data_IF_219858164367
#
_entry.id   IF_219858164367
#
_cell.length_a   1.000
_cell.length_b   1.000
_cell.length_c   1.000
_cell.angle_alpha   90.00
_cell.angle_beta   90.00
_cell.angle_gamma   90.00
#
_symmetry.space_group_name_H-M   'P 1'
#
loop_
_entity.id
_entity.type
_entity.pdbx_description
1 polymer ?
#
# COMPACT_ATOMS: atom_id res chain seq x y z
N UNK A 1 40.71 -3.89 2.11
CA UNK A 1 39.59 -3.82 1.00
C UNK A 1 38.24 -3.91 1.37
N UNK A 2 36.86 -3.19 0.77
CA UNK A 2 35.95 -3.26 0.87
C UNK A 2 35.24 -4.60 0.71
N UNK A 3 34.39 -4.89 1.65
CA UNK A 3 33.34 -6.33 1.60
C UNK A 3 32.25 -5.86 0.61
N UNK A 4 31.71 -6.74 -0.07
CA UNK A 4 30.20 -6.51 -0.54
C UNK A 4 28.98 -5.93 0.04
N UNK A 5 28.38 -5.71 0.12
CA UNK A 5 26.80 -4.89 1.06
C UNK A 5 25.45 -5.87 0.03
N UNK A 6 25.57 -6.63 -0.85
CA UNK A 6 24.82 -7.19 -1.48
C UNK A 6 23.43 -5.69 -2.13
N UNK A 7 23.66 -4.83 -1.76
CA UNK A 7 22.46 -3.50 -2.26
C UNK A 7 22.13 -4.12 -4.25
N UNK A 8 23.49 -4.60 -4.70
CA UNK A 8 23.22 -4.79 -6.37
C UNK A 8 23.62 -5.78 -6.89
N UNK A 9 22.79 -6.73 -7.34
CA UNK A 9 23.27 -7.87 -7.45
C UNK A 9 24.43 -7.92 -8.51
N UNK A 10 25.58 -8.50 -8.48
CA UNK A 10 26.95 -8.38 -9.34
C UNK A 10 26.80 -9.16 -10.68
N UNK A 11 26.31 -10.29 -10.84
CA UNK A 11 26.20 -10.80 -11.29
C UNK A 11 24.97 -11.81 -11.70
N UNK A 12 23.83 -11.20 -12.94
CA UNK A 12 22.43 -11.87 -13.21
C UNK A 12 22.53 -13.38 -13.59
N UNK A 13 21.66 -13.62 -12.90
CA UNK A 13 21.33 -15.51 -13.96
C UNK A 13 19.61 -15.38 -14.23
N UNK A 14 19.12 -16.09 -15.42
CA UNK A 14 18.16 -16.45 -16.28
C UNK A 14 17.82 -17.49 -16.14
N UNK A 15 16.87 -17.87 -15.72
CA UNK A 15 16.26 -19.51 -15.69
C UNK A 15 14.90 -18.88 -17.40
N UNK A 16 14.24 -20.26 -17.34
CA UNK A 16 13.00 -20.06 -18.06
C UNK A 16 12.04 -19.46 -17.24
N UNK A 17 10.73 -18.28 -17.95
CA UNK A 17 9.89 -18.05 -16.99
C UNK A 17 9.15 -18.56 -16.09
N UNK A 18 8.78 -18.20 -14.60
CA UNK A 18 8.48 -19.15 -13.82
C UNK A 18 6.99 -18.27 -13.93
N UNK A 19 5.88 -19.24 -14.07
CA UNK A 19 4.57 -19.11 -14.17
C UNK A 19 3.81 -18.66 -13.21
N UNK A 20 4.42 -19.29 -11.89
CA UNK A 20 4.05 -19.13 -10.55
C UNK A 20 3.01 -20.62 -10.37
N UNK A 21 2.92 -20.81 -8.69
CA UNK A 21 1.89 -22.21 -8.37
C UNK A 21 0.28 -22.36 -9.43
N UNK A 22 0.65 -23.65 -9.31
CA UNK A 22 -0.71 -23.91 -10.20
C UNK A 22 -2.36 -23.46 -9.02
N UNK A 23 -3.13 -23.18 -9.22
CA UNK A 23 -4.50 -23.10 -8.93
C UNK A 23 -5.61 -22.91 -9.67
N UNK A 24 -6.71 -23.64 -9.49
CA UNK A 24 -7.61 -24.22 -9.87
C UNK A 24 -7.96 -23.73 -10.83
N UNK A 25 -7.93 -21.57 -11.06
CA UNK A 25 -8.36 -20.97 -12.32
C UNK A 25 -6.97 -20.26 -12.53
N UNK A 26 -5.72 -20.63 -12.43
CA UNK A 26 -4.49 -20.10 -12.95
C UNK A 26 -4.78 -20.32 -14.58
N UNK A 27 -5.23 -21.58 -15.27
CA UNK A 27 -5.36 -20.78 -16.99
C UNK A 27 -5.82 -19.76 -17.19
N UNK A 28 -7.24 -19.52 -16.77
CA UNK A 28 -8.11 -18.88 -16.73
C UNK A 28 -7.69 -17.25 -16.88
N UNK A 29 -7.08 -16.83 -15.41
CA UNK A 29 -7.40 -15.95 -15.11
C UNK A 29 -5.89 -15.03 -14.74
N UNK A 30 -4.83 -16.13 -15.54
CA UNK A 30 -3.40 -15.51 -15.26
C UNK A 30 -2.64 -14.92 -17.45
N UNK A 31 -2.09 -13.90 -16.83
CA UNK A 31 -1.84 -13.64 -18.79
C UNK A 31 -0.72 -14.01 -18.94
N UNK A 32 -1.22 -14.51 -20.51
CA UNK A 32 -0.09 -15.49 -20.99
C UNK A 32 1.20 -15.02 -21.06
N UNK A 33 1.82 -13.66 -20.96
CA UNK A 33 2.86 -13.44 -20.90
C UNK A 33 4.38 -13.06 -19.80
N UNK A 34 5.53 -13.26 -20.20
CA UNK A 34 6.65 -12.72 -19.09
C UNK A 34 7.35 -12.06 -20.02
N UNK A 35 8.14 -10.82 -19.34
CA UNK A 35 9.18 -10.39 -20.02
C UNK A 35 10.23 -10.51 -18.88
N UNK A 36 11.87 -10.34 -19.23
CA UNK A 36 12.62 -9.93 -18.43
C UNK A 36 13.19 -8.46 -18.69
N UNK A 37 13.52 -8.33 -17.61
CA UNK A 37 13.88 -6.43 -17.67
C UNK A 37 15.31 -6.34 -16.71
N UNK A 38 16.67 -6.58 -17.31
CA UNK A 38 17.86 -6.36 -16.91
C UNK A 38 18.29 -5.51 -15.87
N UNK A 39 17.35 -4.17 -16.32
CA UNK A 39 17.51 -2.60 -15.58
C UNK A 39 16.79 -3.00 -13.67
N UNK A 40 15.64 -4.10 -14.00
CA UNK A 40 14.94 -4.50 -12.71
C UNK A 40 15.81 -5.53 -11.65
N UNK A 41 16.55 -6.51 -12.66
CA UNK A 41 17.27 -7.34 -11.86
C UNK A 41 18.71 -6.99 -10.97
N UNK A 42 19.03 -5.75 -11.65
CA UNK A 42 20.16 -5.18 -10.42
C UNK A 42 19.53 -5.24 -8.50
N UNK A 43 18.39 -4.79 -8.70
CA UNK A 43 17.70 -4.68 -7.20
C UNK A 43 16.75 -5.42 -6.58
N UNK A 44 16.59 -6.85 -7.49
CA UNK A 44 15.69 -8.12 -7.32
C UNK A 44 15.27 -8.89 -8.22
N UNK A 45 13.78 -9.28 -8.61
CA UNK A 45 13.67 -9.96 -9.77
C UNK A 45 13.43 -9.65 -10.83
N UNK A 46 13.86 -10.25 -11.98
CA UNK A 46 14.13 -9.42 -12.83
C UNK A 46 12.84 -9.57 -14.05
N UNK A 47 12.01 -10.76 -14.06
CA UNK A 47 10.77 -11.30 -14.22
C UNK A 47 9.79 -10.31 -13.84
N UNK A 48 9.35 -10.16 -14.91
CA UNK A 48 7.77 -8.95 -15.36
C UNK A 48 6.63 -9.46 -15.82
N UNK A 49 5.52 -9.91 -14.97
CA UNK A 49 4.68 -10.81 -15.15
C UNK A 49 5.04 -12.37 -14.82
N UNK A 50 4.05 -12.82 -14.98
CA UNK A 50 2.30 -12.97 -15.05
C UNK A 50 1.65 -12.32 -14.20
N UNK A 51 0.28 -11.61 -14.81
CA UNK A 51 -0.34 -11.07 -14.17
C UNK A 51 -1.80 -11.67 -13.88
N UNK A 52 -2.47 -12.21 -12.22
CA UNK A 52 -3.29 -12.46 -12.56
C UNK A 52 -4.66 -11.51 -12.74
N UNK A 53 -5.25 -12.06 -13.27
CA UNK A 53 -6.82 -10.69 -13.64
C UNK A 53 -8.40 -11.25 -13.84
N UNK A 54 -8.76 -11.88 -12.80
CA UNK A 54 -10.09 -12.29 -12.13
C UNK A 54 -10.60 -11.12 -12.30
N UNK A 55 -12.28 -11.05 -12.36
CA UNK A 55 -13.28 -10.42 -12.34
C UNK A 55 -13.22 -8.95 -11.43
N UNK A 56 -12.70 -9.19 -10.04
CA UNK A 56 -12.95 -8.28 -9.34
C UNK A 56 -11.69 -7.69 -9.56
N UNK A 57 -10.37 -7.68 -10.10
CA UNK A 57 -9.47 -7.09 -11.00
C UNK A 57 -10.02 -5.93 -12.12
N UNK A 58 -10.80 -6.68 -13.24
CA UNK A 58 -11.34 -6.13 -13.87
C UNK A 58 -12.41 -4.94 -13.82
N UNK A 59 -13.11 -5.04 -13.04
CA UNK A 59 -14.13 -4.33 -12.32
C UNK A 59 -13.53 -2.98 -11.81
N UNK A 60 -12.24 -3.41 -10.78
CA UNK A 60 -11.42 -2.51 -10.15
C UNK A 60 -10.81 -1.48 -11.15
N UNK A 61 -9.87 -1.75 -12.21
CA UNK A 61 -9.39 -1.30 -13.16
C UNK A 61 -10.15 -0.50 -14.03
N UNK A 62 -11.23 -1.02 -14.19
CA UNK A 62 -12.54 -0.07 -15.49
C UNK A 62 -13.12 0.77 -14.32
N UNK A 63 -13.30 0.35 -13.16
CA UNK A 63 -13.59 1.90 -12.64
C UNK A 63 -12.74 2.79 -11.46
N UNK A 64 -11.91 1.90 -11.25
CA UNK A 64 -10.87 3.37 -11.35
C UNK A 64 -10.05 3.77 -12.55
N UNK A 65 -10.08 3.08 -13.64
CA UNK A 65 -9.68 4.33 -14.84
C UNK A 65 -11.01 5.09 -15.31
N UNK A 66 -11.96 4.68 -14.86
CA UNK A 66 -13.10 5.93 -15.57
C UNK A 66 -13.22 6.67 -14.67
N UNK A 67 -12.86 6.75 -12.76
CA UNK A 67 -12.46 7.59 -12.11
C UNK A 67 -11.59 8.56 -12.54
N UNK A 68 -10.36 8.16 -12.68
CA UNK A 68 -9.24 9.08 -13.19
C UNK A 68 -9.32 9.43 -14.30
N UNK A 69 -10.28 9.10 -14.85
CA UNK A 69 -10.58 10.18 -15.88
C UNK A 69 -11.94 10.91 -16.03
N UNK A 70 -12.38 10.81 -15.00
CA UNK A 70 -13.34 12.11 -14.61
C UNK A 70 -12.82 13.19 -14.00
N UNK A 71 -11.42 12.78 -13.12
CA UNK A 71 -10.61 13.65 -12.73
C UNK A 71 -9.81 14.27 -13.62
N UNK A 72 -9.18 13.68 -14.64
CA UNK A 72 -7.93 14.78 -15.55
C UNK A 72 -9.42 15.45 -17.06
N UNK A 73 -10.49 14.80 -17.13
CA UNK A 73 -10.84 15.46 -17.89
C UNK A 73 -11.90 16.67 -17.31
N UNK A 74 -12.21 16.82 -16.10
CA UNK A 74 -12.48 18.08 -14.82
C UNK A 74 -11.39 18.44 -15.41
N UNK A 75 -10.63 18.52 -14.55
CA UNK A 75 -9.22 19.62 -14.85
C UNK A 75 -9.01 19.78 -15.96
N UNK A 76 -8.96 19.48 -17.00
CA UNK A 76 -8.63 19.89 -18.40
C UNK A 76 -9.85 20.84 -19.00
N UNK A 77 -11.06 20.56 -18.43
CA UNK A 77 -11.72 21.78 -18.53
C UNK A 77 -12.02 22.63 -17.96
N UNK A 78 -11.08 22.95 -16.69
CA UNK A 78 -11.04 23.93 -16.31
C UNK A 78 -10.07 24.85 -16.90
N UNK A 79 -8.91 24.47 -17.91
CA UNK A 79 -8.03 25.24 -18.30
C UNK A 79 -8.46 25.51 -20.03
N UNK A 80 -9.83 25.43 -20.25
CA UNK A 80 -10.36 25.57 -21.16
C UNK A 80 -9.99 24.60 -22.79
N UNK A 81 -10.04 23.12 -21.96
CA UNK A 81 -8.86 22.04 -22.94
C UNK A 81 -7.88 22.21 -23.65
N UNK A 82 -6.72 23.60 -22.85
CA UNK A 82 -5.54 23.63 -23.66
C UNK A 82 -5.15 22.56 -22.91
N UNK A 83 -4.10 21.99 -23.71
CA UNK A 83 -2.88 21.08 -22.80
C UNK A 83 -1.63 21.29 -22.32
N UNK A 84 -1.58 22.95 -23.41
CA UNK A 84 0.11 23.76 -22.44
C UNK A 84 -0.53 24.45 -21.09
N UNK A 85 -2.06 24.69 -20.72
CA UNK A 85 -2.25 25.05 -19.46
C UNK A 85 -2.39 24.02 -18.72
N UNK A 86 -3.01 22.90 -18.93
CA UNK A 86 -2.97 21.80 -17.83
C UNK A 86 -1.71 21.42 -17.62
N UNK A 87 -0.84 20.94 -18.55
CA UNK A 87 0.67 20.72 -17.73
C UNK A 87 1.16 22.12 -17.15
N UNK A 88 0.76 22.98 -17.44
CA UNK A 88 1.55 24.25 -16.31
C UNK A 88 0.81 24.50 -15.27
N UNK A 89 -0.29 24.01 -14.98
CA UNK A 89 -1.47 24.15 -14.11
C UNK A 89 -1.48 22.85 -13.38
N UNK A 90 -0.76 22.04 -13.72
CA UNK A 90 -1.59 20.17 -13.12
C UNK A 90 -1.23 20.13 -11.62
N UNK A 91 -0.74 20.89 -11.04
CA UNK A 91 -0.37 20.28 -9.97
C UNK A 91 -1.22 21.58 -8.99
N UNK A 92 -2.24 22.29 -9.42
CA UNK A 92 -3.10 23.50 -8.80
C UNK A 92 -4.24 22.84 -9.37
N UNK A 93 -4.53 22.32 -10.04
CA UNK A 93 -5.79 21.75 -10.77
C UNK A 93 -6.22 21.02 -9.43
N UNK A 94 -7.80 20.66 -9.55
CA UNK A 94 -8.74 20.01 -8.65
C UNK A 94 -10.15 19.70 -9.30
N UNK A 95 -10.81 18.16 -8.97
CA UNK A 95 -11.75 18.41 -8.48
C UNK A 95 -12.51 18.41 -7.83
N UNK A 96 -13.25 19.65 -7.04
CA UNK A 96 -13.67 19.83 -5.83
C UNK A 96 -14.80 19.39 -5.43
N UNK A 97 -14.95 19.11 -4.00
CA UNK A 97 -16.20 18.70 -3.36
C UNK A 97 -17.37 19.68 -3.69
N UNK A 98 -18.86 19.10 -3.73
CA UNK A 98 -20.10 19.66 -4.03
C UNK A 98 -19.86 20.68 -2.29
N UNK A 99 -20.42 22.18 -3.16
CA UNK A 99 -20.60 23.13 -2.03
C UNK A 99 -21.73 23.06 -0.65
N UNK A 100 -21.71 23.40 0.31
CA UNK A 100 -22.42 23.51 1.58
C UNK A 100 -23.66 23.47 1.37
N UNK A 101 -24.37 24.34 0.44
CA UNK A 101 -26.25 24.52 -0.29
C UNK A 101 -26.24 22.77 -0.28
N UNK A 102 -25.76 22.14 -1.12
CA UNK A 102 -26.24 20.78 -1.47
C UNK A 102 -25.99 19.33 -0.33
N UNK A 103 -25.50 19.38 1.06
CA UNK A 103 -25.30 18.70 1.77
C UNK A 103 -24.94 17.64 1.09
N UNK A 104 -25.36 16.40 1.62
CA UNK A 104 -25.88 15.38 1.67
C UNK A 104 -26.38 14.93 0.13
N UNK A 105 -26.76 15.85 -0.09
CA UNK A 105 -27.75 15.34 -1.90
C UNK A 105 -26.55 15.64 -2.71
N UNK A 106 -27.21 14.98 -4.17
CA UNK A 106 -26.48 14.61 -5.55
C UNK A 106 -26.83 16.47 -6.18
N UNK A 107 -25.51 16.85 -5.86
CA UNK A 107 -25.70 17.98 -6.61
C UNK A 107 -25.89 17.91 -8.34
N UNK A 108 -25.88 19.26 -8.95
CA UNK A 108 -25.50 19.74 -10.73
C UNK A 108 -24.14 19.05 -10.80
N UNK A 109 -23.93 18.59 -12.26
CA UNK A 109 -22.53 17.73 -12.91
C UNK A 109 -21.67 19.05 -12.73
N UNK A 110 -22.55 20.31 -12.96
CA UNK A 110 -21.18 21.33 -12.64
C UNK A 110 -20.63 22.26 -12.11
N UNK A 111 -21.72 21.43 -10.47
CA UNK A 111 -21.01 22.06 -8.98
C UNK A 111 -21.32 20.94 -7.96
N UNK A 112 -20.19 19.99 -8.72
CA UNK A 112 -19.52 18.60 -7.70
C UNK A 112 -20.20 17.60 -7.75
N UNK A 113 -21.34 17.48 -9.15
CA UNK A 113 -21.35 16.05 -9.12
C UNK A 113 -20.71 15.03 -10.09
N UNK A 114 -19.46 15.58 -10.46
CA UNK A 114 -18.91 14.91 -11.21
C UNK A 114 -17.64 14.42 -10.04
N UNK A 115 -17.50 15.31 -8.77
CA UNK A 115 -16.64 14.52 -7.52
C UNK A 115 -17.41 13.27 -7.01
N UNK A 116 -19.01 13.33 -7.16
CA UNK A 116 -19.58 12.28 -6.05
C UNK A 116 -19.68 10.97 -6.90
N UNK A 117 -19.57 11.27 -8.35
CA UNK A 117 -19.65 9.90 -9.45
C UNK A 117 -18.22 9.72 -9.73
N UNK A 118 -16.96 10.60 -9.67
CA UNK A 118 -15.73 9.93 -9.34
C UNK A 118 -15.55 9.26 -8.26
N UNK A 119 -15.87 9.77 -6.87
CA UNK A 119 -15.65 9.17 -5.90
C UNK A 119 -16.63 7.71 -5.35
N UNK A 120 -17.33 7.66 -6.22
CA UNK A 120 -18.53 6.45 -6.36
C UNK A 120 -17.28 5.13 -7.09
N UNK A 121 -17.41 5.42 -8.19
CA UNK A 121 -16.27 4.54 -8.93
C UNK A 121 -14.72 4.53 -8.60
N UNK A 122 -14.58 5.28 -7.79
CA UNK A 122 -13.68 5.12 -7.05
C UNK A 122 -13.60 4.36 -5.80
N UNK A 123 -14.11 4.02 -5.30
CA UNK A 123 -14.61 3.69 -3.76
C UNK A 123 -14.93 1.78 -4.45
N UNK A 124 -15.77 1.48 -5.90
CA UNK A 124 -16.05 0.37 -6.19
C UNK A 124 -14.29 0.18 -6.44
N UNK A 125 -13.99 0.57 -7.15
CA UNK A 125 -12.58 0.24 -7.43
C UNK A 125 -11.31 -0.28 -6.52
N UNK A 126 -11.36 0.13 -5.29
CA UNK A 126 -10.48 0.01 -4.15
C UNK A 126 -11.42 -0.63 -3.58
N UNK A 127 -12.88 -1.22 -3.50
CA UNK A 127 -13.17 -1.95 -2.50
C UNK A 127 -13.01 -3.34 -3.17
N UNK A 128 -13.30 -3.40 -4.88
CA UNK A 128 -12.69 -4.37 -5.24
C UNK A 128 -11.33 -4.72 -5.59
N UNK A 129 -10.47 -4.20 -5.43
CA UNK A 129 -9.12 -4.57 -5.35
C UNK A 129 -9.06 -4.89 -4.00
N UNK A 130 -9.31 -4.69 -2.65
CA UNK A 130 -9.57 -5.00 -1.64
C UNK A 130 -10.00 -6.62 -1.73
N UNK A 131 -11.29 -6.82 -2.40
CA UNK A 131 -11.63 -8.58 -2.28
C UNK A 131 -11.05 -9.07 -3.00
N UNK A 132 -10.11 -8.65 -4.16
CA UNK A 132 -8.89 -9.24 -4.97
C UNK A 132 -8.52 -9.78 -4.14
N UNK A 133 -7.52 -9.45 -3.19
CA UNK A 133 -6.16 -9.34 -2.31
C UNK A 133 -7.36 -10.37 -1.29
N UNK A 134 -8.14 -10.84 -1.20
CA UNK A 134 -8.57 -12.06 -0.55
C UNK A 134 -8.69 -12.90 -0.93
N UNK A 135 -9.39 -12.98 -2.02
CA UNK A 135 -9.38 -14.25 -2.90
C UNK A 135 -8.23 -14.53 -3.78
N UNK A 136 -6.88 -13.97 -4.17
CA UNK A 136 -6.00 -14.43 -4.30
C UNK A 136 -4.84 -15.25 -3.17
N UNK A 137 -5.30 -14.46 -1.87
CA UNK A 137 -4.80 -15.16 -0.69
C UNK A 137 -5.78 -16.47 -0.49
N UNK A 138 -6.58 -16.41 -0.93
CA UNK A 138 -7.56 -17.96 -0.54
C UNK A 138 -7.32 -18.81 -1.57
N UNK A 139 -7.32 -18.35 -2.53
CA UNK A 139 -6.32 -19.57 -4.28
C UNK A 139 -5.19 -20.17 -3.60
N UNK A 140 -4.22 -19.49 -2.78
CA UNK A 140 -2.64 -19.81 -2.69
C UNK A 140 -2.61 -20.86 -1.51
N UNK A 141 -3.93 -20.63 -0.45
CA UNK A 141 -4.26 -21.92 0.67
C UNK A 141 -3.48 -20.63 1.79
N UNK A 142 -3.43 -19.19 1.57
CA UNK A 142 -2.35 -18.09 2.61
C UNK A 142 -2.90 -17.45 3.36
N UNK A 143 -2.87 -17.20 4.57
CA UNK A 143 -3.12 -16.50 5.51
C UNK A 143 -3.71 -14.94 4.62
N UNK A 144 -4.50 -14.68 5.57
CA UNK A 144 -5.38 -12.93 5.20
C UNK A 144 -4.33 -11.37 5.43
N UNK A 145 -3.43 -11.74 6.13
CA UNK A 145 -3.16 -11.11 6.74
C UNK A 145 -2.35 -9.37 5.70
N UNK A 146 -1.96 -9.83 4.54
CA UNK A 146 -2.19 -8.73 3.44
C UNK A 146 -3.84 -7.82 3.97
N UNK A 147 -4.90 -8.29 3.32
CA UNK A 147 -6.16 -8.26 3.40
C UNK A 147 -6.59 -7.33 4.47
N UNK A 148 -6.40 -7.63 5.74
CA UNK A 148 -6.65 -6.87 7.01
C UNK A 148 -5.58 -5.71 7.09
N UNK A 149 -4.25 -5.88 7.16
CA UNK A 149 -3.58 -4.93 6.64
C UNK A 149 -3.80 -3.65 5.67
N UNK A 150 -4.66 -4.01 4.49
CA UNK A 150 -4.62 -3.24 3.70
C UNK A 150 -6.43 -2.43 3.90
N UNK A 151 -7.06 -3.49 4.39
CA UNK A 151 -8.10 -2.87 5.36
C UNK A 151 -8.01 -1.24 6.53
N UNK A 152 -7.00 -1.98 6.97
CA UNK A 152 -6.58 -1.12 8.21
C UNK A 152 -6.31 0.41 7.27
N UNK A 153 -5.53 0.44 6.36
CA UNK A 153 -5.85 2.06 5.23
C UNK A 153 -6.81 2.29 4.45
N UNK A 154 -7.80 1.19 4.06
CA UNK A 154 -9.00 1.61 4.02
C UNK A 154 -10.13 2.49 4.85
N UNK A 155 -9.79 2.39 5.98
CA UNK A 155 -10.35 2.67 6.85
C UNK A 155 -10.26 4.22 6.97
N UNK A 156 -9.06 4.74 7.09
CA UNK A 156 -8.64 5.95 7.01
C UNK A 156 -9.18 6.58 5.63
N UNK A 157 -8.97 6.38 4.15
CA UNK A 157 -9.52 6.38 3.63
C UNK A 157 -11.30 6.87 3.08
N UNK A 158 -11.68 5.73 4.04
CA UNK A 158 -13.27 5.88 4.16
C UNK A 158 -13.73 6.85 5.16
N UNK A 159 -12.94 6.95 6.54
CA UNK A 159 -13.05 8.25 7.25
C UNK A 159 -13.00 9.63 6.84
N UNK A 160 -11.99 9.89 5.65
CA UNK A 160 -11.91 11.07 5.27
C UNK A 160 -12.76 11.59 4.08
N UNK A 161 -13.52 10.79 3.08
CA UNK A 161 -13.87 10.90 1.86
C UNK A 161 -15.22 10.46 2.07
N UNK A 162 -16.08 9.87 3.12
CA UNK A 162 -16.89 9.44 2.99
C UNK A 162 -18.19 9.29 4.66
N UNK A 163 -17.63 8.77 5.86
CA UNK A 163 -17.84 8.57 7.21
C UNK A 163 -18.37 9.61 7.68
N UNK A 164 -16.97 10.75 7.80
CA UNK A 164 -17.07 11.91 8.60
C UNK A 164 -17.97 12.86 7.53
N UNK A 165 -17.59 13.23 6.25
CA UNK A 165 -18.40 14.12 5.39
C UNK A 165 -20.22 13.56 6.08
N UNK A 166 -20.15 12.28 5.65
CA UNK A 166 -21.97 11.74 6.29
C UNK A 166 -22.25 12.70 7.40
N UNK A 167 -21.33 12.16 8.44
CA UNK A 167 -21.88 12.82 9.67
C UNK A 167 -21.64 13.81 10.18
N UNK A 168 -21.10 15.03 8.94
CA UNK A 168 -21.06 16.43 9.09
C UNK A 168 -22.41 16.75 8.50
N UNK A 169 -23.16 16.16 7.85
CA UNK A 169 -24.27 16.36 6.93
C UNK A 169 -23.59 17.12 5.49
N UNK A 170 -22.52 16.80 5.30
CA UNK A 170 -22.18 17.75 4.03
C UNK A 170 -20.98 16.77 3.44
N UNK A 171 -21.65 17.24 1.86
CA UNK A 171 -20.24 16.11 1.21
C UNK A 171 -18.58 17.83 1.41
N UNK A 172 -19.41 18.40 1.15
CA UNK A 172 -17.80 19.87 1.15
C UNK A 172 -17.56 19.48 2.06
N UNK A 173 -17.31 18.58 2.94
CA UNK A 173 -15.96 18.45 4.25
C UNK A 173 -15.32 17.29 3.38
N UNK A 174 -15.33 16.82 2.79
CA UNK A 174 -14.43 15.77 1.95
C UNK A 174 -13.17 15.98 1.47
N UNK A 175 -12.10 15.60 0.79
CA UNK A 175 -11.12 15.80 0.78
C UNK A 175 -11.05 16.07 -1.11
N UNK A 176 -10.53 17.32 -1.85
CA UNK A 176 -10.49 17.30 -2.81
C UNK A 176 -9.88 16.64 -3.78
N UNK A 177 -10.07 16.23 -5.27
CA UNK A 177 -8.85 15.56 -5.62
C UNK A 177 -8.03 16.56 -6.65
N UNK A 178 -6.65 16.54 -6.30
CA UNK A 178 -6.02 17.60 -6.67
C UNK A 178 -4.72 17.76 -5.81
N UNK A 179 -3.43 18.03 -6.47
CA UNK A 179 -2.25 17.63 -5.98
C UNK A 179 -1.84 18.64 -4.86
N UNK A 180 -2.51 20.45 -5.09
CA UNK A 180 -2.05 21.47 -3.95
C UNK A 180 -3.59 21.39 -3.27
N UNK A 181 -4.50 21.27 -3.76
CA UNK A 181 -5.70 21.28 -3.24
C UNK A 181 -6.07 20.90 -2.42
N UNK A 182 -5.57 19.46 -1.68
CA UNK A 182 -5.67 18.11 -1.08
C UNK A 182 -4.45 18.44 -0.11
N UNK A 183 -3.33 19.29 -0.13
CA UNK A 183 -2.75 19.57 0.81
C UNK A 183 -2.87 21.39 1.66
N UNK A 184 -3.50 22.00 0.78
CA UNK A 184 -4.30 22.72 1.51
C UNK A 184 -5.98 22.63 2.34
N UNK A 185 -6.37 21.46 1.86
CA UNK A 185 -7.44 20.84 3.07
C UNK A 185 -6.93 20.65 3.84
N UNK A 186 -5.99 19.20 4.30
CA UNK A 186 -4.70 19.08 5.55
C UNK A 186 -4.86 20.07 6.35
N UNK A 187 -4.22 20.87 5.43
CA UNK A 187 -3.62 22.50 6.82
C UNK A 187 -4.79 23.28 6.83
N UNK A 188 -6.18 23.65 6.17
CA UNK A 188 -7.17 24.03 6.73
C UNK A 188 -7.56 23.16 7.69
N UNK A 189 -7.78 21.91 7.92
CA UNK A 189 -8.31 20.94 8.49
C UNK A 189 -7.91 20.92 9.71
N UNK A 190 -6.00 21.42 9.87
CA UNK A 190 -5.58 21.22 11.18
C UNK A 190 -6.20 22.62 11.94
N UNK A 191 -5.91 23.87 10.86
CA UNK A 191 -6.66 25.12 11.21
C UNK A 191 -8.02 24.85 11.80
N UNK A 192 -9.37 24.15 11.39
CA UNK A 192 -10.37 24.55 11.64
C UNK A 192 -10.53 23.88 12.96
N UNK A 193 -9.89 22.93 13.62
CA UNK A 193 -9.87 22.10 14.32
C UNK A 193 -9.08 22.45 15.77
N UNK A 194 -8.61 23.23 15.67
CA UNK A 194 -7.58 24.12 16.31
C UNK A 194 -6.45 23.57 16.60
N UNK A 195 -5.92 23.16 15.65
CA UNK A 195 -4.27 22.01 15.75
C UNK A 195 -4.08 20.83 16.11
N UNK A 196 -3.80 20.07 15.01
CA UNK A 196 -4.08 18.33 15.16
C UNK A 196 -2.37 17.99 16.17
N UNK A 197 -1.67 18.74 16.07
CA UNK A 197 -0.80 18.53 17.18
C UNK A 197 -1.45 17.97 18.37
N UNK A 198 -2.10 18.42 18.76
CA UNK A 198 -2.91 18.17 20.27
C UNK A 198 -4.41 17.36 20.19
N UNK A 199 -4.59 16.60 18.99
CA UNK A 199 -5.22 15.05 19.23
C UNK A 199 -3.90 14.04 19.24
N UNK A 200 -4.43 13.14 20.41
CA UNK A 200 -3.98 12.00 20.74
C UNK A 200 -3.82 10.89 19.95
N UNK A 201 -4.54 10.76 19.10
CA UNK A 201 -4.74 9.41 17.84
C UNK A 201 -3.87 10.55 16.80
N UNK A 202 -3.77 11.97 16.17
CA UNK A 202 -3.03 11.91 15.29
C UNK A 202 -1.29 11.92 15.49
N UNK A 203 -0.72 11.73 17.33
CA UNK A 203 0.18 11.97 17.84
C UNK A 203 0.61 10.60 17.46
N UNK A 204 0.02 9.49 17.92
CA UNK A 204 -0.01 7.86 17.68
C UNK A 204 0.27 7.81 16.28
N UNK A 205 -0.70 8.26 15.54
CA UNK A 205 -0.14 8.34 14.18
C UNK A 205 1.25 8.06 13.70
N UNK A 206 1.35 9.38 14.19
CA UNK A 206 2.36 9.90 14.00
C UNK A 206 4.22 9.00 14.28
N UNK A 207 3.64 8.44 15.45
CA UNK A 207 4.82 7.42 16.41
C UNK A 207 4.63 5.66 15.54
N UNK A 208 3.37 5.83 15.07
CA UNK A 208 3.93 4.66 14.08
C UNK A 208 4.14 5.13 12.85
N UNK A 209 3.91 5.94 12.16
CA UNK A 209 4.67 6.08 11.35
C UNK A 209 5.84 6.43 11.21
N UNK A 210 7.40 7.13 11.89
CA UNK A 210 8.01 6.67 12.34
C UNK A 210 8.62 5.48 12.79
N UNK A 211 7.62 4.76 13.92
CA UNK A 211 8.14 3.04 13.92
C UNK A 211 8.16 2.64 13.13
N UNK A 212 7.51 2.48 11.45
CA UNK A 212 7.43 2.08 10.45
C UNK A 212 8.97 1.87 10.16
N UNK A 213 9.28 3.17 9.94
CA UNK A 213 10.35 3.32 9.22
C UNK A 213 11.40 3.11 9.83
N UNK A 214 11.77 2.87 11.18
CA UNK A 214 12.55 2.70 12.16
C UNK A 214 12.97 1.12 11.79
N UNK A 215 12.07 0.68 12.51
CA UNK A 215 11.66 -0.99 12.75
C UNK A 215 11.89 -1.38 11.11
N UNK A 216 11.78 -1.03 10.00
CA UNK A 216 11.40 -1.29 8.42
C UNK A 216 13.60 -1.35 8.48
N UNK A 217 14.03 -0.28 8.68
CA UNK A 217 15.10 0.28 8.53
C UNK A 217 15.91 -1.05 9.54
N UNK A 218 15.82 -0.78 10.68
CA UNK A 218 16.67 -1.92 11.41
C UNK A 218 16.67 -3.61 10.91
N UNK A 219 15.20 -3.99 10.69
CA UNK A 219 14.78 -5.32 9.71
C UNK A 219 15.70 -5.15 8.87
N UNK A 220 15.42 -4.44 7.95
CA UNK A 220 16.39 -4.28 6.20
C UNK A 220 17.73 -4.28 6.48
N UNK A 221 18.53 -3.61 7.13
CA UNK A 221 19.68 -4.12 7.42
C UNK A 221 20.51 -4.81 8.24
N UNK A 222 19.51 -5.83 8.90
CA UNK A 222 19.79 -6.64 9.48
C UNK A 222 19.87 -7.69 8.64
N UNK A 223 18.54 -8.04 8.28
CA UNK A 223 18.56 -9.19 7.40
C UNK A 223 19.73 -9.01 6.26
N UNK A 224 19.94 -7.99 5.59
CA UNK A 224 20.96 -7.75 4.41
C UNK A 224 22.50 -7.85 4.93
N UNK A 225 22.75 -7.38 6.31
CA UNK A 225 24.20 -7.70 7.02
C UNK A 225 24.43 -9.36 7.25
N UNK A 226 23.16 -10.50 7.44
CA UNK A 226 22.91 -11.76 7.75
C UNK A 226 22.72 -12.49 6.16
N UNK A 227 22.52 -11.61 5.18
CA UNK A 227 22.98 -12.72 3.67
C UNK A 227 24.04 -13.62 3.75
N UNK A 228 25.16 -13.05 4.13
CA UNK A 228 25.81 -13.47 4.02
C UNK A 228 25.57 -15.53 4.67
N UNK A 229 24.57 -15.61 5.10
CA UNK A 229 24.25 -17.26 6.17
C UNK A 229 23.47 -17.31 5.39
N UNK A 230 22.54 -16.87 4.16
CA UNK A 230 21.17 -16.96 3.81
C UNK A 230 20.12 -16.52 4.22
N UNK A 231 20.00 -15.53 5.28
CA UNK A 231 18.83 -14.92 6.33
C UNK A 231 17.82 -14.24 5.90
N UNK A 232 18.09 -14.22 4.42
CA UNK A 232 16.67 -13.92 3.33
C UNK A 232 15.72 -14.57 2.98
N UNK A 233 16.51 -15.97 3.53
CA UNK A 233 15.21 -17.35 3.19
C UNK A 233 14.92 -17.67 4.83
N UNK A 234 13.68 -16.44 4.65
CA UNK A 234 13.32 -15.88 5.98
C UNK A 234 12.19 -17.45 6.31
N UNK A 235 11.51 -18.26 5.27
CA UNK A 235 10.59 -18.60 5.76
C UNK A 235 11.46 -20.62 6.01
N UNK A 236 12.70 -20.36 5.84
CA UNK A 236 13.05 -21.78 5.96
C UNK A 236 14.02 -21.69 7.29
N UNK A 237 14.26 -20.47 7.38
CA UNK A 237 15.17 -20.09 8.96
C UNK A 237 13.81 -20.00 10.04
N UNK A 238 13.03 -19.59 9.73
CA UNK A 238 11.67 -20.09 10.34
C UNK A 238 10.98 -21.17 11.33
N UNK A 239 11.29 -22.39 10.48
CA UNK A 239 11.46 -23.72 10.67
C UNK A 239 12.51 -24.28 10.64
N UNK A 240 13.46 -24.01 10.56
CA UNK A 240 14.35 -24.34 10.95
C UNK A 240 15.69 -23.42 10.99
N UNK A 241 16.10 -23.18 12.42
CA UNK A 241 16.92 -22.08 12.81
C UNK A 241 17.84 -22.10 12.60
N UNK A 242 18.77 -21.16 11.67
CA UNK A 242 19.70 -20.95 11.59
C UNK A 242 21.07 -20.18 11.94
N UNK A 243 22.39 -19.96 11.94
CA UNK A 243 23.10 -19.39 12.37
C UNK A 243 23.09 -17.76 11.45
N UNK A 244 22.26 -17.67 10.69
CA UNK A 244 21.22 -16.11 10.35
C UNK A 244 20.95 -15.67 11.66
N UNK A 245 19.46 -16.07 11.75
CA UNK A 245 18.67 -15.91 12.56
C UNK A 245 19.27 -15.78 13.98
N UNK A 246 19.91 -16.32 14.50
CA UNK A 246 20.95 -16.91 15.94
C UNK A 246 21.84 -15.72 15.55
N UNK A 247 22.56 -14.85 15.12
CA UNK A 247 22.95 -13.60 14.66
C UNK A 247 22.47 -12.56 14.55
N UNK A 248 21.35 -12.24 14.04
CA UNK A 248 20.42 -11.56 13.45
C UNK A 248 19.63 -11.02 15.56
N UNK A 249 19.03 -12.25 15.94
CA UNK A 249 18.47 -11.92 17.51
C UNK A 249 20.45 -11.72 18.46
N UNK A 250 21.19 -12.05 18.58
CA UNK A 250 22.77 -11.87 19.45
C UNK A 250 22.25 -10.08 18.81
N UNK A 251 22.78 -9.80 17.93
CA UNK A 251 22.79 -8.57 17.40
C UNK A 251 22.13 -7.63 18.48
N UNK A 252 20.87 -7.80 18.31
CA UNK A 252 19.77 -7.03 18.99
C UNK A 252 19.82 -7.52 20.26
N UNK A 253 20.13 -8.10 20.64
CA UNK A 253 20.03 -8.84 22.57
C UNK A 253 21.29 -7.97 23.01
N UNK A 254 22.65 -7.71 22.20
CA UNK A 254 23.48 -6.83 22.92
C UNK A 254 23.54 -5.68 22.79
N UNK A 255 22.77 -4.99 21.55
CA UNK A 255 22.79 -3.85 21.54
C UNK A 255 21.73 -3.15 22.18
N UNK A 256 20.53 -3.95 22.85
CA UNK A 256 19.12 -3.07 23.12
C UNK A 256 18.63 -4.07 24.42
N UNK A 257 19.68 -5.09 24.98
CA UNK A 257 18.81 -6.39 25.57
C UNK A 257 17.85 -7.43 25.44
N UNK A 258 17.05 -6.91 24.89
CA UNK A 258 15.75 -7.56 24.07
C UNK A 258 16.11 -8.02 22.07
N UNK A 259 15.49 -8.81 21.84
CA UNK A 259 15.43 -9.48 20.82
C UNK A 259 14.10 -10.00 19.94
N UNK A 260 13.54 -10.22 18.25
CA UNK A 260 12.73 -11.01 18.63
C UNK A 260 13.20 -12.10 17.49
N UNK A 261 12.60 -12.51 17.81
CA UNK A 261 12.77 -14.27 16.49
C UNK A 261 12.17 -14.22 15.15
N UNK A 262 12.74 -14.91 14.08
CA UNK A 262 12.33 -14.49 12.85
C UNK A 262 10.67 -15.15 12.55
N UNK A 263 9.81 -15.50 13.17
CA UNK A 263 8.46 -16.12 13.49
C UNK A 263 7.48 -15.24 14.32
N UNK A 264 8.09 -14.17 14.98
CA UNK A 264 7.14 -14.00 15.78
C UNK A 264 5.98 -13.10 15.24
N UNK A 265 4.83 -14.35 15.40
CA UNK A 265 3.38 -13.73 14.88
C UNK A 265 2.44 -15.03 14.26
N UNK A 266 3.36 -15.72 13.93
CA UNK A 266 2.71 -17.16 13.15
C UNK A 266 3.25 -18.46 13.36
N UNK A 267 2.76 -19.12 14.85
CA UNK A 267 1.92 -20.14 15.42
C UNK A 267 2.10 -20.49 16.88
N UNK A 268 0.29 -20.70 17.01
CA UNK A 268 0.26 -21.17 17.99
C UNK A 268 0.02 -22.70 17.96
N UNK A 269 0.86 -23.32 17.20
CA UNK A 269 0.89 -24.63 17.48
C UNK A 269 2.53 -25.59 16.70
N UNK A 270 3.55 -24.93 16.93
CA UNK A 270 4.59 -25.73 16.88
C UNK A 270 4.80 -25.71 18.98
N UNK A 271 4.67 -27.06 18.99
CA UNK A 271 4.92 -27.30 20.51
C UNK A 271 6.59 -27.72 20.52
N UNK A 272 7.19 -26.78 21.50
CA UNK A 272 7.79 -26.97 22.27
C UNK A 272 9.41 -26.62 21.66
N UNK A 273 9.69 -24.94 21.64
CA UNK A 273 11.05 -24.56 22.52
C UNK A 273 10.90 -22.89 22.45
N UNK A 274 11.50 -22.58 23.43
CA UNK A 274 11.48 -20.41 23.75
C UNK A 274 10.58 -19.91 24.37
N UNK A 275 10.51 -20.49 25.84
CA UNK A 275 9.19 -20.45 27.07
C UNK A 275 10.26 -18.58 27.45
N UNK A 276 9.84 -17.79 27.14
CA UNK A 276 10.00 -16.48 27.70
C UNK A 276 10.72 -16.25 29.06
N UNK A 277 11.95 -16.25 29.56
CA UNK A 277 12.58 -16.39 30.41
C UNK A 277 12.90 -14.99 30.83
N UNK A 278 12.37 -14.03 31.24
CA UNK A 278 12.56 -13.23 32.17
C UNK A 278 13.77 -13.48 33.19
N UNK A 279 14.83 -12.51 33.11
CA UNK A 279 15.76 -12.03 34.05
C UNK A 279 16.15 -11.06 33.57
#
# INVERSE_FOLDING_TARGET
MAEYQNIFTQVQVQGKPEWGMATENADYERSRNARFSTLIGWIGNAQLGPVWLGWTGMVSLATGILAFNIIGLNMLAQVGWSIPEFIRQLFWLALEPPSPEYGLRMPPLNDGGWYIIASFFLLVSVMSWWARTYILAMEHKMGKHVFWAFGAAIWLFLVLGLFRPILMGSWSEAVPYGIFPHLDWTTAFSIRYGNLYYNPFHALSIVFLYGSVLLFAMHGATIMAVTRYGGDRELEQIVDRGTATERAALFWRWTMEHCSTSGSGSSSNASGAGRWSTF
#
